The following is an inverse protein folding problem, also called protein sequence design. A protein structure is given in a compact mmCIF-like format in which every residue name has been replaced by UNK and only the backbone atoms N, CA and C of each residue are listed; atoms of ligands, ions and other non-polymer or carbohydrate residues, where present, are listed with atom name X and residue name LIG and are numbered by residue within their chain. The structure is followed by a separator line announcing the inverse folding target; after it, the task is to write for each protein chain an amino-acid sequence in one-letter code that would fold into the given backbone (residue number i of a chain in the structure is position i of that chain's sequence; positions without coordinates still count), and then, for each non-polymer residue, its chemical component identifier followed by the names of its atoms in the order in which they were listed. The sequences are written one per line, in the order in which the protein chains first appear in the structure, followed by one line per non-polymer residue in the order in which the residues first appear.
data_IF_041714936823
#
_entry.id   IF_041714936823
#
_cell.length_a   1.000
_cell.length_b   1.000
_cell.length_c   1.000
_cell.angle_alpha   90.00
_cell.angle_beta   90.00
_cell.angle_gamma   90.00
#
_symmetry.space_group_name_H-M   'P 1'
#
loop_
_entity.id
_entity.type
_entity.pdbx_description
1 polymer ?
#
# COMPACT_ATOMS: atom_id res chain seq x y z
N UNK A 1 20.08 -16.45 -3.20
CA UNK A 1 18.80 -15.40 -3.55
C UNK A 1 18.76 -14.06 -3.48
N UNK A 2 20.33 -13.43 -4.10
CA UNK A 2 20.44 -12.01 -4.27
C UNK A 2 20.54 -11.82 -6.05
N UNK A 3 20.76 -12.92 -6.37
CA UNK A 3 21.06 -13.01 -7.77
C UNK A 3 19.72 -12.73 -8.64
N UNK A 4 18.90 -13.98 -8.44
CA UNK A 4 17.43 -13.66 -8.73
C UNK A 4 16.64 -12.56 -8.67
N UNK A 5 16.55 -11.98 -7.68
CA UNK A 5 16.02 -10.09 -7.59
C UNK A 5 16.82 -9.58 -8.25
N UNK A 6 17.73 -9.23 -8.58
CA UNK A 6 18.57 -8.73 -9.09
C UNK A 6 18.21 -8.62 -11.36
N UNK A 7 18.26 -9.82 -11.53
CA UNK A 7 17.75 -10.54 -12.74
C UNK A 7 16.28 -10.04 -13.26
N UNK A 8 15.34 -9.99 -11.69
CA UNK A 8 14.23 -9.69 -12.30
C UNK A 8 13.71 -8.29 -12.24
N UNK A 9 14.57 -7.63 -11.26
CA UNK A 9 14.64 -6.09 -11.30
C UNK A 9 15.35 -5.13 -12.85
N UNK A 10 15.94 -5.93 -13.37
CA UNK A 10 16.34 -5.61 -14.66
C UNK A 10 15.14 -5.59 -15.57
N UNK A 11 14.99 -6.92 -15.39
CA UNK A 11 13.30 -7.14 -16.61
C UNK A 11 12.26 -6.07 -16.08
N UNK A 12 12.15 -6.05 -15.18
CA UNK A 12 10.99 -5.02 -14.85
C UNK A 12 11.36 -3.71 -15.45
N UNK A 13 13.16 -3.07 -15.26
CA UNK A 13 12.99 -1.88 -15.69
C UNK A 13 13.38 -2.00 -17.39
N UNK A 14 13.22 -2.72 -17.89
CA UNK A 14 12.85 -2.58 -19.62
C UNK A 14 11.68 -2.41 -20.06
N UNK A 15 10.79 -1.80 -19.39
CA UNK A 15 9.40 -1.33 -19.69
C UNK A 15 9.14 0.39 -19.30
N UNK A 16 10.33 0.89 -18.89
CA UNK A 16 10.26 2.07 -19.08
C UNK A 16 12.03 2.82 -18.22
N UNK A 17 11.85 4.22 -18.14
CA UNK A 17 13.54 5.06 -17.65
C UNK A 17 13.79 4.57 -16.65
N UNK A 18 14.62 3.99 -15.90
CA UNK A 18 15.46 4.04 -14.27
C UNK A 18 15.36 4.84 -13.06
N UNK A 19 15.52 5.92 -14.25
CA UNK A 19 15.97 7.48 -12.78
C UNK A 19 13.98 8.16 -13.43
N UNK A 20 13.12 7.82 -13.00
CA UNK A 20 11.56 8.53 -13.32
C UNK A 20 11.23 7.59 -12.10
N UNK A 21 10.77 8.52 -11.37
CA UNK A 21 10.25 8.32 -10.19
C UNK A 21 8.43 8.49 -10.52
N UNK A 22 8.01 7.19 -9.67
CA UNK A 22 6.56 7.19 -10.35
C UNK A 22 5.75 7.50 -9.54
N UNK A 23 4.30 8.28 -9.90
CA UNK A 23 3.40 8.65 -9.14
C UNK A 23 2.56 8.03 -8.54
N UNK A 24 2.29 7.87 -7.47
CA UNK A 24 1.35 6.43 -6.18
C UNK A 24 0.25 7.33 -6.49
N UNK A 25 -0.91 6.91 -6.18
CA UNK A 25 -2.42 6.84 -5.85
C UNK A 25 -2.51 8.25 -4.32
N UNK A 26 -3.11 8.94 -4.45
CA UNK A 26 -3.32 9.46 -2.61
C UNK A 26 -4.06 8.41 -1.52
N UNK A 27 -3.56 8.45 -0.84
CA UNK A 27 -4.09 7.46 0.06
C UNK A 27 -5.42 7.57 0.31
N UNK A 28 -6.23 6.02 0.35
CA UNK A 28 -7.36 6.32 0.36
C UNK A 28 -7.65 6.14 1.87
N UNK A 29 -8.87 6.70 2.02
CA UNK A 29 -9.42 7.57 3.28
C UNK A 29 -10.37 6.15 3.43
N UNK A 30 -9.86 4.90 4.03
CA UNK A 30 -10.79 3.78 3.83
C UNK A 30 -11.96 4.15 5.28
N UNK A 31 -13.38 5.11 4.96
CA UNK A 31 -14.58 4.37 5.73
C UNK A 31 -14.99 5.46 7.19
N UNK A 32 -13.89 6.14 6.90
CA UNK A 32 -14.51 6.77 7.95
C UNK A 32 -14.57 8.56 7.57
N UNK A 33 -16.28 9.21 6.84
CA UNK A 33 -16.64 10.68 6.20
C UNK A 33 -16.43 10.90 7.56
N UNK A 34 -15.50 12.22 7.43
CA UNK A 34 -15.58 13.84 8.06
C UNK A 34 -16.38 14.24 7.46
N UNK A 35 -17.36 15.03 7.11
CA UNK A 35 -18.38 15.97 6.83
C UNK A 35 -17.38 17.00 5.48
N UNK A 36 -17.75 16.83 4.49
CA UNK A 36 -17.04 17.92 3.32
C UNK A 36 -17.21 19.56 3.52
N UNK A 37 -16.19 19.78 4.51
CA UNK A 37 -17.05 21.61 4.60
C UNK A 37 -15.10 22.07 4.41
N UNK A 38 -15.01 22.68 3.41
CA UNK A 38 -14.03 23.96 3.21
C UNK A 38 -13.92 24.23 1.25
N UNK A 39 -15.10 24.99 0.75
CA UNK A 39 -14.75 26.41 0.64
C UNK A 39 -13.71 26.79 -0.51
N UNK A 40 -14.27 26.56 -1.95
CA UNK A 40 -13.87 27.12 -2.89
C UNK A 40 -13.09 28.23 -2.23
N UNK A 41 -11.69 28.80 -3.00
CA UNK A 41 -10.71 29.53 -3.07
C UNK A 41 -9.25 29.67 -4.04
N UNK A 42 -10.17 30.16 -5.29
CA UNK A 42 -9.26 29.83 -6.45
C UNK A 42 -7.67 30.16 -6.19
N UNK A 43 -6.80 29.64 -6.56
CA UNK A 43 -5.16 29.27 -6.43
C UNK A 43 -4.59 28.49 -7.15
N UNK A 44 -4.51 28.45 -8.40
CA UNK A 44 -3.48 27.61 -9.27
C UNK A 44 -2.34 26.67 -8.79
N UNK A 45 -2.51 26.41 -7.56
CA UNK A 45 -1.46 25.93 -7.03
C UNK A 45 -1.61 23.85 -7.08
N UNK A 46 -1.01 23.66 -6.93
CA UNK A 46 -0.37 22.26 -7.22
C UNK A 46 -0.87 21.11 -6.93
N UNK A 47 -1.95 20.45 -7.63
CA UNK A 47 -2.67 19.00 -6.99
C UNK A 47 -2.13 18.83 -5.98
N UNK A 48 -2.74 18.29 -4.89
CA UNK A 48 -1.93 17.44 -3.67
C UNK A 48 -0.53 16.35 -4.52
N UNK A 49 0.45 17.05 -3.87
CA UNK A 49 1.07 16.24 -4.72
C UNK A 49 1.09 14.51 -5.07
N UNK A 50 1.41 13.94 -5.99
CA UNK A 50 1.11 12.30 -5.71
C UNK A 50 2.56 12.11 -5.23
N UNK A 51 2.44 11.30 -4.10
CA UNK A 51 3.78 10.67 -3.40
C UNK A 51 4.25 10.46 -4.62
N UNK A 52 5.68 10.54 -4.96
CA UNK A 52 6.73 9.55 -5.70
C UNK A 52 7.15 8.44 -5.04
N UNK A 53 7.31 7.54 -6.27
CA UNK A 53 7.80 6.14 -5.54
C UNK A 53 8.69 5.71 -6.37
N UNK A 54 10.18 5.27 -6.01
CA UNK A 54 11.16 4.91 -6.73
C UNK A 54 10.70 2.90 -7.50
N UNK A 55 11.41 3.27 -8.79
CA UNK A 55 11.34 2.02 -9.20
C UNK A 55 11.41 0.63 -8.55
N UNK A 56 12.55 0.92 -7.71
CA UNK A 56 12.93 0.13 -6.79
C UNK A 56 11.81 -0.47 -5.54
N UNK A 57 11.20 0.69 -5.07
CA UNK A 57 10.07 0.29 -4.08
C UNK A 57 8.74 -0.46 -4.97
N UNK A 58 8.48 0.04 -5.74
CA UNK A 58 7.59 -0.43 -6.78
C UNK A 58 7.61 -1.85 -7.28
N UNK A 59 9.04 -1.74 -7.64
CA UNK A 59 8.76 -3.65 -7.77
C UNK A 59 9.27 -4.63 -6.69
N UNK A 60 9.43 -4.18 -5.60
CA UNK A 60 9.49 -4.61 -4.08
C UNK A 60 7.90 -5.01 -3.70
N UNK A 61 7.44 -4.00 -4.05
CA UNK A 61 5.84 -4.01 -3.85
C UNK A 61 4.85 -5.15 -4.50
N UNK A 62 5.05 -4.83 -5.81
CA UNK A 62 4.71 -5.98 -6.85
C UNK A 62 5.38 -7.23 -6.72
N UNK A 63 6.58 -7.76 -6.43
CA UNK A 63 7.17 -8.92 -6.14
C UNK A 63 6.57 -9.53 -4.89
N UNK A 64 6.66 -8.96 -3.64
CA UNK A 64 6.09 -9.05 -2.20
C UNK A 64 4.41 -9.74 -2.65
N UNK A 65 3.77 -8.83 -3.36
CA UNK A 65 2.06 -9.51 -3.45
C UNK A 65 2.43 -10.37 -4.42
N UNK A 66 3.59 -10.78 -5.39
CA UNK A 66 3.49 -12.37 -6.52
C UNK A 66 4.06 -13.31 -5.33
N UNK A 67 4.77 -13.20 -4.48
CA UNK A 67 5.70 -13.85 -3.17
C UNK A 67 4.65 -14.26 -2.34
N UNK A 68 3.15 -13.56 -1.91
CA UNK A 68 2.47 -13.58 -1.00
C UNK A 68 1.17 -14.58 -1.79
N UNK A 69 1.17 -14.46 -2.54
CA UNK A 69 -0.58 -14.95 -3.54
C UNK A 69 -0.46 -15.98 -4.58
N UNK A 70 1.33 -16.46 -4.70
CA UNK A 70 1.30 -17.46 -6.03
C UNK A 70 0.73 -18.85 -4.97
N UNK A 71 0.17 -19.64 -6.05
CA UNK A 71 0.39 -19.46 -7.68
C UNK A 71 -1.21 -19.04 -8.13
N UNK A 72 -2.06 -18.60 -7.21
CA UNK A 72 -3.78 -18.20 -7.08
C UNK A 72 -3.62 -16.78 -8.45
N UNK A 73 -2.56 -15.95 -8.06
CA UNK A 73 -2.85 -14.49 -8.62
C UNK A 73 -1.14 -14.11 -9.17
N UNK A 74 -1.53 -13.40 -10.24
CA UNK A 74 -0.35 -12.85 -10.79
C UNK A 74 0.03 -11.26 -10.48
N UNK A 75 0.20 -10.33 -10.08
CA UNK A 75 0.43 -8.90 -10.38
C UNK A 75 1.46 -8.69 -10.58
N UNK A 76 2.05 -9.00 -11.74
CA UNK A 76 3.09 -8.54 -12.72
C UNK A 76 3.19 -7.43 -13.05
N UNK A 77 1.57 -6.92 -13.77
CA UNK A 77 1.04 -6.30 -14.60
C UNK A 77 0.23 -4.79 -13.67
N UNK A 78 0.78 -5.18 -12.10
CA UNK A 78 0.44 -4.07 -10.97
C UNK A 78 1.00 -2.58 -11.55
N UNK A 79 0.32 -1.34 -11.37
CA UNK A 79 0.96 -0.24 -11.96
C UNK A 79 0.82 0.87 -10.57
N UNK A 80 1.76 1.90 -10.66
CA UNK A 80 1.75 2.56 -9.78
C UNK A 80 1.07 3.28 -9.22
N UNK A 81 -0.29 3.67 -9.82
CA UNK A 81 -1.24 4.80 -9.42
C UNK A 81 -2.46 3.41 -8.47
N UNK A 82 -2.01 2.20 -8.21
CA UNK A 82 -2.80 1.13 -7.66
C UNK A 82 -1.87 0.73 -6.11
N UNK A 83 -1.28 1.79 -6.18
CA UNK A 83 -0.66 2.03 -4.54
C UNK A 83 -0.39 3.23 -3.77
N UNK A 84 -0.65 3.42 -2.66
CA UNK A 84 -0.68 4.73 -2.02
C UNK A 84 0.30 4.24 -1.20
N UNK A 85 1.25 5.40 -0.50
CA UNK A 85 2.00 5.93 0.62
C UNK A 85 1.40 5.97 1.54
N UNK A 86 0.77 5.68 2.78
CA UNK A 86 -0.09 5.51 3.86
C UNK A 86 1.02 7.08 4.63
N UNK A 87 -0.25 8.02 5.06
CA UNK A 87 0.03 9.09 5.88
C UNK A 87 0.92 9.46 7.08
N UNK A 88 0.58 7.88 7.78
CA UNK A 88 1.38 7.68 9.51
C UNK A 88 1.27 6.20 9.22
N UNK A 89 2.10 5.94 10.31
CA UNK A 89 1.86 4.70 11.23
C UNK A 89 0.21 4.31 12.09
N UNK A 90 0.24 5.24 12.50
CA UNK A 90 -0.61 5.78 13.68
C UNK A 90 -2.16 5.52 13.05
N UNK A 91 -2.28 6.11 11.86
CA UNK A 91 -3.33 6.03 11.01
C UNK A 91 -3.40 4.60 10.18
N UNK A 92 -2.38 3.71 10.19
CA UNK A 92 -2.55 2.20 9.50
C UNK A 92 -2.69 1.87 11.35
N UNK A 93 -2.22 1.66 11.95
CA UNK A 93 -2.53 1.05 13.32
C UNK A 93 -4.22 1.24 13.36
N UNK A 94 -4.31 1.79 13.19
CA UNK A 94 -5.85 2.29 13.57
C UNK A 94 -7.13 2.09 12.76
N UNK A 95 -6.46 2.02 11.50
CA UNK A 95 -7.37 1.31 10.26
C UNK A 95 -7.71 -0.44 10.47
N UNK A 96 -6.26 -0.41 10.69
CA UNK A 96 -6.19 -2.00 11.33
C UNK A 96 -6.80 -2.77 12.48
N UNK A 97 -6.84 -2.12 13.48
CA UNK A 97 -7.64 -2.54 14.69
C UNK A 97 -8.98 -2.37 14.87
N UNK A 98 -9.41 -1.42 13.73
CA UNK A 98 -10.87 -1.08 13.65
C UNK A 98 -11.35 -1.93 13.13
N UNK A 99 -10.60 -2.48 11.81
CA UNK A 99 -10.92 -3.38 10.95
C UNK A 99 -10.61 -5.15 11.64
N UNK A 100 -9.61 -5.31 12.32
CA UNK A 100 -9.79 -6.66 13.39
C UNK A 100 -10.84 -6.64 14.27
N UNK A 101 -10.98 -5.80 14.93
CA UNK A 101 -11.86 -5.75 16.10
C UNK A 101 -13.31 -6.15 15.49
N UNK A 102 -13.59 -5.54 14.34
CA UNK A 102 -14.96 -6.05 13.91
C UNK A 102 -15.14 -7.30 13.30
N UNK A 103 -14.30 -8.29 12.78
CA UNK A 103 -14.13 -9.67 12.28
C UNK A 103 -13.81 -10.43 13.53
N UNK A 104 -13.00 -10.00 14.84
CA UNK A 104 -12.48 -10.71 15.51
C UNK A 104 -12.95 -10.79 16.90
N UNK A 105 -13.90 -9.38 16.92
CA UNK A 105 -14.73 -9.03 18.07
C UNK A 105 -13.06 -9.33 19.71
N UNK A 106 -14.05 -9.70 20.77
CA UNK A 106 -13.55 -9.83 21.99
C UNK A 106 -11.77 -9.98 22.11
N UNK A 107 -12.11 -10.92 21.42
CA UNK A 107 -10.66 -12.08 21.21
C UNK A 107 -9.73 -11.26 20.88
N UNK A 108 -9.82 -9.93 20.16
CA UNK A 108 -8.93 -9.03 19.51
C UNK A 108 -8.27 -8.39 20.07
N UNK A 109 -8.87 -7.96 21.63
CA UNK A 109 -8.37 -7.42 23.31
C UNK A 109 -7.18 -8.20 23.49
N UNK A 110 -7.19 -9.49 23.51
CA UNK A 110 -6.05 -9.94 23.83
C UNK A 110 -5.15 -10.36 22.23
N UNK A 111 -5.06 -10.45 21.46
CA UNK A 111 -4.32 -10.92 20.35
C UNK A 111 -3.89 -9.12 19.78
N UNK A 112 -4.30 -8.50 19.53
CA UNK A 112 -3.59 -6.74 19.42
C UNK A 112 -2.04 -6.63 20.13
N UNK A 113 -2.06 -6.65 21.42
CA UNK A 113 -0.98 -6.40 21.90
C UNK A 113 0.72 -7.99 21.15
N UNK A 114 0.14 -8.81 20.80
CA UNK A 114 0.84 -9.88 20.65
C UNK A 114 0.89 -9.83 18.86
N UNK A 115 0.18 -9.02 18.11
CA UNK A 115 0.19 -8.98 16.69
C UNK A 115 1.31 -7.77 16.54
N UNK A 116 0.81 -6.42 17.10
CA UNK A 116 2.13 -5.47 16.86
C UNK A 116 3.11 -5.48 17.65
N UNK A 117 3.43 -6.42 18.69
CA UNK A 117 4.83 -6.51 19.27
C UNK A 117 5.47 -7.27 18.15
N UNK A 118 4.55 -8.74 17.52
CA UNK A 118 5.64 -9.64 16.47
C UNK A 118 5.85 -8.54 15.16
N UNK A 119 5.02 -7.87 15.09
CA UNK A 119 5.41 -6.77 13.66
C UNK A 119 6.24 -5.69 13.99
N UNK A 120 6.77 -5.48 14.83
CA UNK A 120 7.92 -4.22 15.47
C UNK A 120 8.89 -4.94 15.28
N UNK A 121 8.73 -6.32 16.67
CA UNK A 121 10.20 -7.18 16.55
C UNK A 121 10.80 -6.89 14.90
N UNK A 122 9.68 -7.81 13.97
CA UNK A 122 10.55 -7.93 12.86
C UNK A 122 10.85 -7.05 11.58
N UNK A 123 10.04 -5.94 11.95
CA UNK A 123 10.39 -5.00 11.11
C UNK A 123 10.68 -3.47 11.26
N UNK A 124 10.86 -3.21 12.69
CA UNK A 124 11.45 -2.15 13.15
C UNK A 124 9.81 -0.93 12.79
N UNK A 125 8.61 -0.99 13.08
CA UNK A 125 7.71 -0.04 12.80
C UNK A 125 7.98 1.71 12.58
N UNK A 126 8.51 2.19 13.46
CA UNK A 126 9.40 3.11 13.18
C UNK A 126 10.13 3.92 12.55
N UNK A 127 10.69 2.71 11.80
CA UNK A 127 12.07 3.08 10.47
C UNK A 127 11.07 2.45 9.11
N UNK A 128 9.89 2.16 8.95
CA UNK A 128 9.40 1.76 8.08
C UNK A 128 8.64 2.74 7.31
N UNK A 129 9.00 2.54 5.86
CA UNK A 129 7.44 3.33 4.64
C UNK A 129 6.87 2.39 4.72
N UNK A 130 5.51 3.06 4.80
CA UNK A 130 4.47 2.08 4.75
C UNK A 130 3.15 2.73 3.64
N UNK A 131 2.75 1.30 2.75
CA UNK A 131 2.43 1.70 1.44
C UNK A 131 1.37 0.70 1.35
N UNK A 132 -0.32 1.02 0.73
CA UNK A 132 -1.41 0.36 0.57
C UNK A 132 -1.46 -0.06 -0.65
N UNK A 133 -1.97 -2.00 -1.39
CA UNK A 133 -2.35 -1.44 -2.61
C UNK A 133 -3.93 -1.73 -2.44
N UNK A 134 -4.44 -0.65 -3.57
CA UNK A 134 -5.42 -0.67 -3.86
C UNK A 134 -5.85 -0.81 -5.07
N UNK A 135 -6.09 -1.78 -5.53
CA UNK A 135 -6.46 -2.38 -7.30
C UNK A 135 -7.69 -1.44 -7.99
N UNK A 136 -7.65 -1.10 -8.92
CA UNK A 136 -8.66 -0.76 -9.82
C UNK A 136 -9.52 -1.74 -9.48
N UNK A 137 -11.23 -1.00 -9.74
CA UNK A 137 -12.42 -2.38 -9.90
C UNK A 137 -11.80 -3.29 -11.00
N UNK A 138 -11.29 -2.80 -12.15
CA UNK A 138 -11.46 -3.79 -13.15
C UNK A 138 -9.70 -4.82 -13.22
N UNK A 139 -9.21 -4.40 -12.18
CA UNK A 139 -8.11 -5.08 -11.63
C UNK A 139 -8.12 -5.63 -10.33
N UNK A 140 -8.94 -5.46 -9.98
CA UNK A 140 -9.20 -6.15 -8.31
C UNK A 140 -9.11 -7.52 -8.56
N UNK A 141 -8.32 -8.58 -7.99
CA UNK A 141 -8.57 -10.26 -8.02
C UNK A 141 -9.58 -10.56 -6.72
N UNK A 142 -9.97 -10.08 -5.69
CA UNK A 142 -11.07 -10.36 -5.21
C UNK A 142 -12.67 -9.75 -5.27
N UNK A 143 -12.44 -8.87 -6.60
CA UNK A 143 -14.07 -8.41 -6.99
C UNK A 143 -14.93 -8.82 -6.34
N UNK A 144 -15.52 -10.00 -5.73
CA UNK A 144 -16.75 -10.39 -5.28
C UNK A 144 -18.01 -9.51 -5.65
N UNK A 145 -18.87 -9.94 -6.67
CA UNK A 145 -20.20 -9.08 -6.08
C UNK A 145 -20.77 -9.19 -5.18
N UNK A 146 -20.60 -8.35 -4.00
CA UNK A 146 -21.29 -8.21 -2.78
C UNK A 146 -22.84 -8.04 -2.81
#
# INVERSE_FOLDING_TARGET
MAGDDKHMFKQFCQEGQPHVLEALSPPQTSGLSPSRLSKSQGGEDEGPLSDKCSRKTLFYLIATLNESFRPDYDFSTARSHEFSREPSLSWVVNAVNCSLFSAVREDFKALKPQLWNAVDEEICLSECDIYSYNPDLDSDPFGEDG
#
